data_IF_441860175676
#
_entry.id   IF_441860175676
#
_cell.length_a   1.000
_cell.length_b   1.000
_cell.length_c   1.000
_cell.angle_alpha   90.00
_cell.angle_beta   90.00
_cell.angle_gamma   90.00
#
_symmetry.space_group_name_H-M   'P 1'
#
loop_
_entity.id
_entity.type
_entity.pdbx_description
1 polymer ?
#
# COMPACT_ATOMS: atom_id res chain seq x y z
N UNK A 1 -23.48 -23.02 6.38
CA UNK A 1 -23.00 -21.53 6.42
C UNK A 1 -22.11 -21.61 5.44
N UNK A 2 -21.80 -20.86 4.65
CA UNK A 2 -20.50 -20.87 3.78
C UNK A 2 -19.45 -20.19 4.63
N UNK A 3 -18.42 -20.81 4.88
CA UNK A 3 -17.00 -20.76 5.62
C UNK A 3 -16.33 -19.64 4.61
N UNK A 4 -16.51 -18.29 4.84
CA UNK A 4 -15.88 -17.28 4.13
C UNK A 4 -14.07 -17.91 3.84
N UNK A 5 -13.69 -18.24 3.08
CA UNK A 5 -12.49 -18.95 2.36
C UNK A 5 -11.29 -17.93 1.89
N UNK A 6 -11.37 -16.72 1.85
CA UNK A 6 -10.55 -15.22 1.95
C UNK A 6 -10.24 -14.67 3.10
N UNK A 7 -9.34 -13.88 3.41
CA UNK A 7 -8.93 -12.94 4.14
C UNK A 7 -9.55 -11.82 4.13
N UNK A 8 -10.45 -10.65 4.63
CA UNK A 8 -11.37 -9.50 4.20
C UNK A 8 -10.75 -8.59 3.18
N UNK A 9 -9.90 -7.74 3.33
CA UNK A 9 -9.50 -7.39 2.84
C UNK A 9 -8.51 -7.42 1.67
N UNK A 10 -7.32 -8.18 2.35
CA UNK A 10 -6.56 -8.90 1.20
C UNK A 10 -6.60 -10.19 0.09
N UNK A 11 -7.72 -10.73 0.32
CA UNK A 11 -8.70 -11.99 -0.15
C UNK A 11 -7.54 -13.15 -0.44
N UNK A 12 -6.57 -13.16 0.65
CA UNK A 12 -5.72 -14.18 0.30
C UNK A 12 -6.85 -15.64 0.80
N UNK A 13 -5.95 -16.65 0.26
CA UNK A 13 -6.89 -17.97 0.39
C UNK A 13 -6.78 -18.55 2.11
N UNK A 14 -7.21 -18.74 2.50
CA UNK A 14 -7.50 -19.21 4.56
C UNK A 14 -7.45 -21.38 4.23
N UNK A 15 -6.97 -21.55 4.97
CA UNK A 15 -6.36 -23.01 5.22
C UNK A 15 -7.79 -23.35 5.18
N UNK A 16 -7.98 -25.03 4.78
CA UNK A 16 -9.32 -25.78 4.79
C UNK A 16 -9.16 -26.77 5.24
N UNK A 17 -10.05 -27.62 6.03
CA UNK A 17 -9.96 -29.02 6.57
C UNK A 17 -10.15 -29.29 5.69
N UNK A 18 -10.44 -29.18 4.07
CA UNK A 18 -10.42 -30.37 2.90
C UNK A 18 -8.89 -30.55 2.17
N UNK A 19 -8.38 -29.40 2.46
CA UNK A 19 -7.04 -29.33 2.14
C UNK A 19 -6.18 -30.56 2.55
N UNK A 20 -4.83 -30.45 1.64
CA UNK A 20 -3.84 -31.14 1.84
C UNK A 20 -3.24 -30.45 2.64
N UNK A 21 -2.37 -30.65 4.36
CA UNK A 21 -1.27 -30.02 4.69
C UNK A 21 -0.95 -29.02 3.71
N UNK A 22 0.59 -29.61 2.95
CA UNK A 22 1.02 -29.17 2.25
C UNK A 22 0.57 -28.07 1.37
N UNK A 23 -1.12 -28.54 0.81
CA UNK A 23 -1.27 -27.64 -0.17
C UNK A 23 -1.92 -26.24 0.52
N UNK A 24 -2.17 -26.34 2.17
CA UNK A 24 -2.46 -25.04 3.00
C UNK A 24 -0.97 -24.86 3.49
N UNK A 25 0.20 -24.92 3.43
CA UNK A 25 1.55 -24.89 3.88
C UNK A 25 1.91 -23.56 2.74
N UNK A 26 1.74 -24.43 1.36
CA UNK A 26 1.89 -23.07 0.42
C UNK A 26 1.22 -22.07 0.06
N UNK A 27 -0.14 -22.18 0.75
CA UNK A 27 -0.64 -20.87 0.28
C UNK A 27 -0.32 -19.70 1.38
N UNK A 28 -0.08 -20.31 2.84
CA UNK A 28 0.29 -19.48 3.99
C UNK A 28 1.75 -18.73 3.09
N UNK A 29 3.02 -19.79 2.40
CA UNK A 29 4.01 -19.32 2.09
C UNK A 29 3.70 -18.29 1.35
N UNK A 30 2.58 -18.25 -0.20
CA UNK A 30 2.33 -17.60 -0.86
C UNK A 30 1.77 -16.07 -0.11
N UNK A 31 0.90 -16.19 0.93
CA UNK A 31 0.10 -15.22 1.31
C UNK A 31 1.04 -14.34 2.10
N UNK A 32 2.14 -14.82 2.76
CA UNK A 32 3.21 -14.27 3.63
C UNK A 32 4.20 -13.38 2.52
N UNK A 33 4.76 -14.02 1.55
CA UNK A 33 5.28 -13.11 0.26
C UNK A 33 4.60 -12.01 -0.50
N UNK A 34 3.30 -12.27 -0.22
CA UNK A 34 2.80 -10.96 -0.91
C UNK A 34 2.28 -9.75 0.27
N UNK A 35 1.75 -10.40 1.05
CA UNK A 35 1.96 -9.24 2.29
C UNK A 35 3.21 -8.34 2.18
N UNK A 36 4.69 -8.93 2.13
CA UNK A 36 5.87 -8.64 2.35
C UNK A 36 6.32 -7.33 1.11
N UNK A 37 5.42 -7.94 -0.46
CA UNK A 37 5.59 -7.59 -0.84
C UNK A 37 4.52 -6.09 -0.83
N UNK A 38 3.10 -6.08 -0.77
CA UNK A 38 2.51 -5.01 -0.19
C UNK A 38 2.77 -4.11 0.52
N UNK A 39 3.72 -4.55 1.72
CA UNK A 39 3.97 -3.42 2.74
C UNK A 39 4.80 -2.59 2.13
N UNK A 40 5.97 -3.27 1.38
CA UNK A 40 7.04 -2.48 0.70
C UNK A 40 6.55 -1.48 -0.08
N UNK A 41 5.12 -2.17 -1.13
CA UNK A 41 4.79 -0.78 -2.01
C UNK A 41 4.01 -0.30 -1.32
N UNK A 42 3.86 0.01 -0.41
CA UNK A 42 2.93 1.26 0.58
C UNK A 42 3.70 1.83 1.11
N UNK A 43 5.36 1.37 1.39
CA UNK A 43 6.32 2.45 1.79
C UNK A 43 6.57 3.06 1.00
N UNK A 44 6.95 2.73 -0.38
CA UNK A 44 7.80 3.18 -1.50
C UNK A 44 6.68 4.70 -1.66
N UNK A 45 4.94 3.98 -2.07
CA UNK A 45 4.02 5.16 -2.55
C UNK A 45 4.19 6.32 -1.38
N UNK A 46 4.35 5.62 -0.21
CA UNK A 46 4.25 6.77 1.32
C UNK A 46 5.19 7.84 1.02
N UNK A 47 6.61 7.05 0.98
CA UNK A 47 7.78 8.47 0.48
C UNK A 47 7.27 8.82 -0.47
N UNK A 48 6.88 8.43 -1.76
CA UNK A 48 6.66 9.15 -3.02
C UNK A 48 5.99 10.56 -2.43
N UNK A 49 5.15 9.98 -2.69
CA UNK A 49 3.52 10.98 -1.62
C UNK A 49 4.36 12.54 -0.98
N UNK A 50 5.20 11.94 0.22
CA UNK A 50 6.18 12.99 1.24
C UNK A 50 6.84 13.82 0.10
N UNK A 51 7.36 13.18 -0.21
CA UNK A 51 8.33 13.86 -1.21
C UNK A 51 7.70 15.04 -2.62
N UNK A 52 6.98 14.48 -3.02
CA UNK A 52 5.82 15.20 -4.48
C UNK A 52 5.44 16.32 -3.22
N UNK A 53 4.80 16.26 -1.79
CA UNK A 53 4.40 17.61 -0.93
C UNK A 53 5.50 18.17 -0.51
N UNK A 54 6.65 17.49 -0.05
CA UNK A 54 7.98 18.49 0.09
C UNK A 54 8.16 19.40 -1.11
N UNK A 55 8.32 19.08 -2.21
CA UNK A 55 8.42 20.06 -3.59
C UNK A 55 7.00 20.98 -3.54
N UNK A 56 5.82 20.43 -3.64
CA UNK A 56 4.97 21.47 -3.67
C UNK A 56 4.92 22.41 -2.56
N UNK A 57 5.49 22.45 -1.36
CA UNK A 57 5.69 23.34 -0.07
C UNK A 57 7.35 24.23 -0.51
N UNK A 58 8.09 23.86 -1.25
CA UNK A 58 9.65 24.25 -1.71
C UNK A 58 8.74 25.05 -2.49
N UNK A 59 7.88 24.93 -3.54
CA UNK A 59 7.74 25.66 -4.48
C UNK A 59 6.52 26.80 -4.26
N UNK A 60 5.73 26.29 -3.45
CA UNK A 60 5.18 27.87 -2.42
C UNK A 60 5.84 28.71 -1.72
N UNK A 61 6.65 28.35 -1.33
CA UNK A 61 7.92 29.04 -0.21
C UNK A 61 8.52 30.00 -1.13
N UNK A 62 9.17 29.40 -2.36
CA UNK A 62 9.99 29.99 -3.24
C UNK A 62 8.91 31.12 -3.81
N UNK A 63 7.76 30.86 -4.37
CA UNK A 63 7.05 31.61 -4.82
C UNK A 63 6.81 33.28 -3.99
N UNK A 64 6.71 32.84 -2.57
CA UNK A 64 6.22 33.71 -1.60
C UNK A 64 7.64 34.68 -1.27
N UNK A 65 9.05 34.16 -1.48
CA UNK A 65 10.08 34.62 -1.65
C UNK A 65 10.38 35.75 -2.28
N UNK A 66 10.20 35.27 -3.81
CA UNK A 66 10.33 35.58 -5.18
C UNK A 66 9.05 37.06 -5.39
N UNK A 67 8.08 36.92 -4.29
CA UNK A 67 7.52 38.07 -3.96
C UNK A 67 6.12 38.30 -5.17
N UNK A 68 6.04 37.00 -6.06
CA UNK A 68 5.00 36.55 -7.29
C UNK A 68 3.97 36.50 -6.34
N UNK A 69 3.09 37.54 -6.24
CA UNK A 69 1.72 37.66 -6.01
C UNK A 69 0.42 36.47 -6.61
N UNK A 70 0.23 35.40 -6.05
CA UNK A 70 -0.61 34.61 -6.48
C UNK A 70 -2.24 35.15 -6.81
N UNK A 71 -1.98 35.46 -8.60
CA UNK A 71 -3.07 35.58 -8.94
C UNK A 71 -4.03 34.73 -8.59
N UNK A 72 -5.43 35.53 -8.04
CA UNK A 72 -5.66 34.91 -7.73
C UNK A 72 -7.33 34.27 -8.96
N UNK A 73 -7.69 33.38 -8.58
CA UNK A 73 -8.61 32.56 -9.62
C UNK A 73 -9.88 32.85 -8.79
#
# INVERSE_FOLDING_TARGET
MDINQFTPFQQYPLPHPDNLLEQDVQRLINALKAIDADIHQQQLANQQAQVGIDKRFRRLRLNQVLGETLLPI
#
